data_IF_322643464678
#
_entry.id   IF_322643464678
#
_cell.length_a   1.000
_cell.length_b   1.000
_cell.length_c   1.000
_cell.angle_alpha   90.00
_cell.angle_beta   90.00
_cell.angle_gamma   90.00
#
_symmetry.space_group_name_H-M   'P 1'
#
loop_
_entity.id
_entity.type
_entity.pdbx_description
1 polymer ?
#
# COMPACT_ATOMS: atom_id res chain seq x y z
N UNK A 1 70.05 -75.87 18.47
CA UNK A 1 70.04 -76.29 17.36
C UNK A 1 68.63 -75.61 16.26
N UNK A 2 69.16 -74.82 15.45
CA UNK A 2 70.39 -74.30 14.55
C UNK A 2 69.99 -73.02 13.73
N UNK A 3 70.41 -72.38 14.29
CA UNK A 3 70.72 -70.70 13.17
C UNK A 3 68.84 -69.95 13.17
N UNK A 4 69.63 -68.60 13.40
CA UNK A 4 70.44 -67.37 12.30
C UNK A 4 69.23 -67.30 11.32
N UNK A 5 69.36 -65.93 10.73
CA UNK A 5 69.68 -64.62 10.83
C UNK A 5 68.69 -63.43 9.88
N UNK A 6 68.88 -62.17 10.14
CA UNK A 6 68.50 -60.66 9.59
C UNK A 6 68.32 -61.39 8.15
N UNK A 7 67.73 -60.04 7.67
CA UNK A 7 67.92 -59.93 6.00
C UNK A 7 66.60 -59.39 5.72
N UNK A 8 66.82 -58.37 5.21
CA UNK A 8 66.39 -57.33 4.60
C UNK A 8 66.71 -58.05 3.16
N UNK A 9 65.79 -57.42 2.05
CA UNK A 9 66.09 -56.54 1.26
C UNK A 9 65.09 -55.74 0.35
N UNK A 10 64.68 -54.77 0.07
CA UNK A 10 64.22 -53.76 -0.99
C UNK A 10 63.85 -54.68 -2.43
N UNK A 11 63.17 -53.73 -2.56
CA UNK A 11 62.88 -53.11 -4.42
C UNK A 11 60.96 -53.09 -4.77
N UNK A 12 60.75 -52.20 -5.37
CA UNK A 12 61.48 -51.23 -6.35
C UNK A 12 60.07 -51.16 -7.14
N UNK A 13 60.28 -49.53 -7.69
CA UNK A 13 59.63 -49.00 -8.71
C UNK A 13 58.04 -48.48 -8.45
N UNK A 14 57.54 -47.43 -8.90
CA UNK A 14 57.81 -46.50 -9.83
C UNK A 14 56.72 -46.51 -10.76
N UNK A 15 55.70 -45.62 -10.96
CA UNK A 15 55.43 -44.50 -12.39
C UNK A 15 54.18 -43.91 -11.64
N UNK A 16 53.76 -42.68 -11.89
CA UNK A 16 53.62 -41.63 -12.48
C UNK A 16 52.49 -41.17 -12.70
N UNK A 17 52.15 -39.99 -12.19
CA UNK A 17 50.63 -39.57 -12.57
C UNK A 17 50.55 -37.91 -12.11
N UNK A 18 51.09 -37.17 -12.71
CA UNK A 18 50.48 -35.43 -12.19
C UNK A 18 49.90 -34.98 -13.65
N UNK A 19 49.32 -34.08 -13.28
CA UNK A 19 49.30 -32.86 -12.92
C UNK A 19 48.13 -32.34 -12.35
N UNK A 20 47.93 -31.41 -11.09
CA UNK A 20 48.38 -29.85 -10.85
C UNK A 20 47.35 -28.83 -11.32
N UNK A 21 46.29 -28.66 -10.38
CA UNK A 21 46.22 -27.04 -10.48
C UNK A 21 46.16 -26.26 -8.97
N UNK A 22 46.92 -25.47 -8.69
CA UNK A 22 46.95 -24.29 -7.72
C UNK A 22 45.83 -23.42 -7.44
N UNK A 23 44.96 -22.41 -6.44
CA UNK A 23 44.53 -21.83 -6.46
C UNK A 23 44.94 -21.36 -4.47
N UNK A 24 45.18 -21.25 -3.71
CA UNK A 24 45.52 -19.51 -3.39
C UNK A 24 44.88 -18.97 -2.78
N UNK A 25 44.03 -18.65 -1.94
CA UNK A 25 43.20 -18.27 -1.05
C UNK A 25 42.75 -16.95 -1.25
N UNK A 26 41.37 -16.28 -0.10
CA UNK A 26 41.07 -15.72 -0.07
C UNK A 26 40.15 -15.62 1.09
N UNK A 27 40.33 -14.93 2.26
CA UNK A 27 39.77 -14.58 3.55
C UNK A 27 38.84 -13.45 2.73
N UNK A 28 37.50 -13.70 2.11
CA UNK A 28 36.60 -12.57 2.19
C UNK A 28 36.00 -12.19 2.91
N UNK A 29 35.91 -11.57 3.76
CA UNK A 29 35.35 -10.78 5.12
C UNK A 29 33.77 -10.77 4.23
N UNK A 30 33.04 -11.23 3.70
CA UNK A 30 31.51 -11.11 3.24
C UNK A 30 30.59 -10.22 4.50
N UNK A 31 31.18 -8.62 4.24
CA UNK A 31 30.19 -7.95 4.53
C UNK A 31 29.32 -8.24 4.22
N UNK A 32 27.72 -8.47 4.76
CA UNK A 32 26.64 -9.14 3.99
C UNK A 32 26.63 -6.64 4.71
N UNK A 33 26.73 -6.41 3.51
CA UNK A 33 25.89 -4.74 3.99
C UNK A 33 24.94 -4.57 4.54
N UNK A 34 24.77 -4.17 5.72
CA UNK A 34 23.75 -3.70 6.75
C UNK A 34 23.39 -2.40 5.18
N UNK A 35 22.98 -2.13 4.27
CA UNK A 35 22.66 -0.89 3.50
C UNK A 35 21.48 -1.61 2.51
N UNK A 36 20.31 -1.54 2.58
CA UNK A 36 19.20 -1.17 1.34
C UNK A 36 17.81 -0.69 2.85
N UNK A 37 18.34 -0.30 3.60
CA UNK A 37 16.89 0.40 4.62
C UNK A 37 16.24 1.16 3.23
N UNK A 38 16.43 1.00 2.41
CA UNK A 38 15.62 2.22 1.27
C UNK A 38 14.01 2.20 1.11
N UNK A 39 13.27 3.03 2.15
CA UNK A 39 12.19 3.29 2.05
C UNK A 39 11.99 4.80 1.15
N UNK A 40 11.95 5.00 0.52
CA UNK A 40 11.94 6.29 -0.41
C UNK A 40 11.01 6.08 -1.63
N UNK A 41 9.92 6.58 -2.12
CA UNK A 41 8.88 7.69 -1.48
C UNK A 41 7.60 7.60 -3.15
N UNK A 42 6.72 8.09 -2.69
CA UNK A 42 5.43 8.30 -3.52
C UNK A 42 5.88 8.80 -5.15
N UNK A 43 7.20 9.15 -4.86
CA UNK A 43 8.23 9.37 -6.10
C UNK A 43 8.41 8.54 -6.90
N UNK A 44 8.43 7.50 -8.11
CA UNK A 44 8.27 8.64 -9.16
C UNK A 44 6.85 7.95 -10.14
N UNK A 45 5.95 8.88 -10.37
CA UNK A 45 4.55 8.87 -11.33
C UNK A 45 3.86 7.92 -11.53
N UNK A 46 3.07 7.15 -10.76
CA UNK A 46 2.76 5.99 -10.23
C UNK A 46 2.16 5.64 -11.74
N UNK A 47 1.90 4.68 -11.94
CA UNK A 47 0.84 3.72 -12.43
C UNK A 47 0.41 2.31 -11.83
N UNK A 48 0.99 1.71 -10.40
CA UNK A 48 0.80 0.55 -10.26
C UNK A 48 1.02 0.75 -8.90
N UNK A 49 0.64 1.58 -7.72
CA UNK A 49 1.45 1.03 -6.00
C UNK A 49 1.24 0.47 -5.72
N UNK A 50 2.35 -0.01 -4.95
CA UNK A 50 2.52 -1.32 -4.33
C UNK A 50 1.66 -1.35 -2.90
N UNK A 51 0.65 -2.36 -2.70
CA UNK A 51 -0.23 -1.91 -1.62
C UNK A 51 1.03 -2.12 -0.36
N UNK A 52 1.02 -1.75 0.61
CA UNK A 52 1.66 -2.27 1.78
C UNK A 52 2.91 -1.83 2.22
N UNK A 53 3.76 -0.54 1.43
CA UNK A 53 4.83 -0.51 1.21
C UNK A 53 5.31 0.70 1.89
N UNK A 54 4.65 1.61 2.12
CA UNK A 54 4.87 2.91 3.40
C UNK A 54 4.88 3.25 4.42
N UNK A 55 5.19 4.11 5.01
CA UNK A 55 4.89 4.59 6.27
C UNK A 55 3.96 5.53 6.46
N UNK A 56 2.92 5.58 7.59
CA UNK A 56 1.81 6.61 7.68
C UNK A 56 2.31 7.86 7.99
N UNK A 57 3.54 7.99 8.48
CA UNK A 57 3.92 9.42 8.12
C UNK A 57 4.36 10.08 7.09
N UNK A 58 4.70 8.95 6.27
CA UNK A 58 4.96 9.49 4.70
C UNK A 58 3.68 9.63 3.47
N UNK A 59 2.83 8.51 3.99
CA UNK A 59 1.16 8.79 3.39
C UNK A 59 0.89 10.18 3.81
N UNK A 60 0.75 10.15 4.88
CA UNK A 60 0.21 11.82 5.33
C UNK A 60 0.95 12.62 4.73
N UNK A 61 2.66 13.21 4.77
CA UNK A 61 2.95 13.68 3.92
C UNK A 61 2.59 14.08 2.62
N UNK A 62 2.46 13.28 1.52
CA UNK A 62 1.70 13.03 0.09
C UNK A 62 0.54 13.37 0.24
N UNK A 63 -0.82 13.19 0.86
CA UNK A 63 -2.10 13.59 1.29
C UNK A 63 -2.03 14.85 0.92
N UNK A 64 -1.20 15.38 2.01
CA UNK A 64 -0.99 16.79 2.31
C UNK A 64 -0.32 17.74 1.00
N UNK A 65 0.77 16.85 0.74
CA UNK A 65 1.32 18.02 -0.56
C UNK A 65 0.57 17.67 -2.12
N UNK A 66 -0.50 16.58 -2.57
CA UNK A 66 -1.49 16.51 -3.23
C UNK A 66 -2.84 17.49 -2.80
N UNK A 67 -3.07 17.56 -1.17
CA UNK A 67 -4.40 18.69 -0.90
C UNK A 67 -3.58 20.45 -0.98
N UNK A 68 -2.35 20.58 -1.51
CA UNK A 68 -1.77 21.72 -1.80
C UNK A 68 -1.35 22.31 -2.86
N UNK A 69 -1.90 21.34 -3.86
CA UNK A 69 -1.95 22.02 -5.47
C UNK A 69 -3.48 22.23 -5.13
N UNK A 70 -3.25 23.31 -6.70
CA UNK A 70 -4.02 23.97 -6.73
C UNK A 70 -5.18 23.01 -7.76
N UNK A 71 -6.93 22.53 -7.30
CA UNK A 71 -7.66 22.00 -7.87
C UNK A 71 -8.04 22.32 -9.23
N UNK A 72 -8.02 23.35 -9.66
CA UNK A 72 -7.81 22.97 -10.94
C UNK A 72 -6.63 22.54 -11.94
N UNK A 73 -5.71 22.33 -10.86
CA UNK A 73 -4.35 21.43 -12.36
C UNK A 73 -4.45 20.10 -11.81
N UNK A 74 -5.72 19.65 -11.05
CA UNK A 74 -5.80 18.48 -10.50
C UNK A 74 -6.86 17.25 -11.33
N UNK A 75 -8.19 18.41 -10.68
CA UNK A 75 -9.50 18.26 -11.92
C UNK A 75 -9.98 19.05 -13.55
N UNK A 76 -10.68 18.21 -14.02
CA UNK A 76 -11.25 18.56 -14.98
C UNK A 76 -12.56 19.45 -15.15
N UNK A 77 -12.28 20.52 -15.84
CA UNK A 77 -13.79 21.82 -15.59
C UNK A 77 -14.77 21.25 -15.17
N UNK A 78 -14.94 19.89 -15.68
CA UNK A 78 -16.44 19.49 -15.72
C UNK A 78 -16.41 19.06 -14.21
N UNK A 79 -15.43 18.57 -13.83
CA UNK A 79 -15.22 17.60 -12.14
C UNK A 79 -15.35 19.17 -11.30
N UNK A 80 -14.85 19.97 -11.38
CA UNK A 80 -14.86 21.77 -10.66
C UNK A 80 -16.12 21.89 -10.39
N UNK A 81 -16.25 22.33 -11.86
CA UNK A 81 -18.27 22.53 -11.67
C UNK A 81 -18.90 21.49 -11.02
N UNK A 82 -18.91 20.10 -11.06
CA UNK A 82 -19.47 19.56 -10.31
C UNK A 82 -19.35 19.56 -8.84
N UNK A 83 -18.32 20.22 -8.14
CA UNK A 83 -18.28 20.65 -6.93
C UNK A 83 -18.29 22.25 -6.49
N UNK A 84 -18.94 23.13 -7.42
CA UNK A 84 -19.30 23.89 -7.57
C UNK A 84 -20.78 24.09 -7.61
N UNK A 85 -21.55 23.00 -7.93
CA UNK A 85 -22.72 22.94 -7.70
C UNK A 85 -23.10 22.24 -6.92
N UNK A 86 -24.74 22.63 -6.12
CA UNK A 86 -24.93 22.14 -5.12
C UNK A 86 -25.55 20.68 -4.97
N UNK A 87 -25.10 20.35 -4.13
CA UNK A 87 -24.97 18.61 -3.74
C UNK A 87 -26.65 18.52 -3.64
N UNK A 88 -27.06 17.28 -4.63
CA UNK A 88 -28.33 17.24 -4.91
C UNK A 88 -28.91 16.42 -3.70
N UNK A 89 -30.00 16.23 -3.00
CA UNK A 89 -30.96 15.93 -1.91
C UNK A 89 -30.75 14.52 -2.29
N UNK A 90 -30.80 14.01 -1.38
CA UNK A 90 -30.95 12.07 -1.39
C UNK A 90 -31.86 11.43 -0.47
N UNK A 91 -32.95 10.89 -1.25
CA UNK A 91 -34.01 10.70 -0.21
C UNK A 91 -34.14 8.83 -0.27
N UNK A 92 -32.99 8.31 -0.61
CA UNK A 92 -33.20 6.83 -1.19
C UNK A 92 -31.55 6.27 -1.08
N UNK A 93 -31.70 5.07 -1.12
CA UNK A 93 -30.14 4.53 -0.83
C UNK A 93 -29.74 4.15 -2.30
N UNK A 94 -30.29 4.47 -3.51
CA UNK A 94 -29.95 4.53 -4.97
C UNK A 94 -29.53 5.87 -5.18
N UNK A 95 -30.17 6.50 -4.77
CA UNK A 95 -29.30 8.37 -4.82
C UNK A 95 -28.26 8.37 -4.04
N UNK A 96 -28.34 7.83 -3.11
CA UNK A 96 -27.17 7.92 -2.22
C UNK A 96 -25.80 7.37 -3.12
N UNK A 97 -25.80 5.80 -3.53
CA UNK A 97 -24.94 5.14 -4.31
C UNK A 97 -24.72 5.89 -5.11
N UNK A 98 -25.43 6.57 -5.83
CA UNK A 98 -25.02 7.21 -7.13
C UNK A 98 -24.25 8.73 -6.69
N UNK A 99 -24.63 9.54 -5.90
CA UNK A 99 -23.92 10.71 -5.36
C UNK A 99 -22.48 10.04 -5.01
N UNK A 100 -22.07 8.84 -4.10
CA UNK A 100 -21.38 8.31 -3.64
C UNK A 100 -20.08 8.57 -5.06
N UNK A 101 -20.83 7.40 -5.58
CA UNK A 101 -20.00 6.58 -7.31
C UNK A 101 -19.50 7.91 -8.22
N UNK A 102 -20.40 8.86 -8.07
CA UNK A 102 -19.83 9.81 -8.84
C UNK A 102 -18.79 11.19 -8.04
N UNK A 103 -19.14 11.24 -6.99
CA UNK A 103 -18.05 11.97 -6.07
C UNK A 103 -16.46 11.13 -5.43
N UNK A 104 -16.31 9.50 -5.55
CA UNK A 104 -15.62 9.20 -5.33
C UNK A 104 -14.05 9.19 -6.28
N UNK A 105 -14.54 9.05 -7.49
CA UNK A 105 -13.65 9.42 -8.87
C UNK A 105 -12.90 10.86 -8.16
N UNK A 106 -14.01 11.96 -7.97
CA UNK A 106 -13.28 13.10 -8.19
C UNK A 106 -12.53 13.58 -6.60
N UNK A 107 -12.90 13.11 -5.74
CA UNK A 107 -12.20 12.64 -4.39
C UNK A 107 -10.68 11.76 -4.72
N UNK A 108 -10.52 10.78 -5.19
CA UNK A 108 -9.16 9.80 -5.17
C UNK A 108 -8.49 10.33 -6.14
N UNK A 109 -9.30 11.27 -6.94
CA UNK A 109 -8.10 12.21 -8.19
C UNK A 109 -7.72 13.79 -7.39
N UNK A 110 -8.34 14.12 -6.76
CA UNK A 110 -8.20 15.58 -6.01
C UNK A 110 -7.55 15.63 -4.47
N UNK A 111 -7.66 14.04 -4.31
CA UNK A 111 -6.74 14.09 -2.62
C UNK A 111 -5.93 13.10 -2.47
N UNK A 112 -6.51 11.67 -3.69
CA UNK A 112 -5.69 10.52 -2.90
C UNK A 112 -4.76 10.20 -4.06
N UNK A 113 -4.00 10.85 -5.71
CA UNK A 113 -3.35 10.74 -6.18
C UNK A 113 -4.24 9.67 -7.40
N UNK A 114 -5.36 9.35 -7.57
CA UNK A 114 -5.95 8.33 -8.16
C UNK A 114 -5.36 7.31 -7.96
N UNK A 115 -5.16 6.77 -7.08
CA UNK A 115 -4.76 5.55 -6.11
C UNK A 115 -5.89 4.23 -5.74
N UNK A 116 -6.65 4.47 -5.69
CA UNK A 116 -8.07 3.60 -5.28
C UNK A 116 -8.39 3.45 -6.84
N UNK A 117 -8.83 4.24 -7.88
CA UNK A 117 -9.30 3.74 -9.05
C UNK A 117 -10.69 3.36 -8.88
N UNK A 118 -11.41 2.93 -10.30
CA UNK A 118 -12.41 2.47 -10.42
C UNK A 118 -13.11 0.99 -9.93
N UNK A 119 -11.56 0.04 -9.09
CA UNK A 119 -12.54 -1.32 -8.27
C UNK A 119 -12.81 -1.01 -6.84
N UNK A 120 -12.13 0.36 -6.47
CA UNK A 120 -12.77 0.40 -4.71
C UNK A 120 -13.89 1.22 -4.52
N UNK A 121 -13.94 2.09 -5.98
CA UNK A 121 -15.60 2.67 -6.19
C UNK A 121 -16.60 1.77 -6.10
N UNK A 122 -16.55 0.18 -6.61
CA UNK A 122 -16.88 -0.54 -6.67
C UNK A 122 -17.29 -1.02 -5.60
N UNK A 123 -16.69 -1.13 -3.92
CA UNK A 123 -16.63 -1.50 -3.18
C UNK A 123 -17.23 -0.65 -2.00
N UNK A 124 -18.26 0.28 -2.43
CA UNK A 124 -19.26 1.19 -1.91
C UNK A 124 -20.62 0.38 -1.14
N UNK A 125 -21.07 0.06 -0.16
CA UNK A 125 -22.32 -0.38 0.11
C UNK A 125 -22.76 0.51 1.13
N UNK A 126 -24.01 1.13 1.07
CA UNK A 126 -24.83 1.82 1.52
C UNK A 126 -25.83 0.94 2.17
N UNK A 127 -25.58 0.95 3.40
CA UNK A 127 -26.72 0.48 4.61
C UNK A 127 -27.90 1.58 5.02
N UNK A 128 -28.74 0.96 6.02
CA UNK A 128 -29.48 1.79 6.62
C UNK A 128 -29.66 1.22 8.09
N UNK A 129 -28.82 1.65 9.03
CA UNK A 129 -28.60 0.92 10.32
C UNK A 129 -29.46 2.11 11.39
N UNK A 130 -31.07 1.93 11.79
CA UNK A 130 -31.84 2.47 12.57
C UNK A 130 -31.80 2.33 14.06
N UNK A 131 -30.68 1.38 14.18
CA UNK A 131 -30.26 0.89 15.54
C UNK A 131 -29.21 1.61 15.97
N UNK A 132 -29.56 2.63 16.47
CA UNK A 132 -28.43 3.53 17.26
C UNK A 132 -26.66 3.20 17.33
N UNK A 133 -26.65 2.53 16.83
CA UNK A 133 -24.52 2.20 16.44
C UNK A 133 -24.26 3.81 15.75
N UNK A 134 -23.94 4.32 16.46
CA UNK A 134 -23.20 6.05 16.19
C UNK A 134 -22.81 6.15 15.13
N UNK A 135 -22.38 4.78 14.26
CA UNK A 135 -21.22 4.97 12.95
C UNK A 135 -22.09 5.95 11.62
N UNK A 136 -21.66 6.79 11.60
CA UNK A 136 -21.94 7.24 10.40
C UNK A 136 -21.25 6.80 8.80
N UNK A 137 -20.33 6.49 9.13
CA UNK A 137 -19.51 5.33 8.08
C UNK A 137 -19.01 4.14 9.00
N UNK A 138 -18.04 3.43 8.21
CA UNK A 138 -17.19 2.78 8.68
C UNK A 138 -16.47 1.84 7.46
N UNK A 139 -14.55 1.86 7.34
CA UNK A 139 -14.20 0.63 6.55
C UNK A 139 -13.95 -0.32 7.12
N UNK A 140 -14.36 -1.75 6.37
CA UNK A 140 -13.89 -2.76 6.56
C UNK A 140 -13.88 -3.61 5.76
N UNK A 141 -12.48 -4.35 5.52
CA UNK A 141 -12.67 -5.72 4.87
C UNK A 141 -12.34 -5.05 2.94
N UNK A 142 -11.68 -4.41 2.94
CA UNK A 142 -11.44 -3.08 1.56
C UNK A 142 -13.26 -2.93 0.87
N UNK A 143 -14.18 -2.57 1.94
CA UNK A 143 -15.89 -2.27 1.62
C UNK A 143 -15.68 -1.21 2.23
N UNK A 144 -15.90 0.18 1.63
CA UNK A 144 -16.47 1.53 2.10
C UNK A 144 -17.97 1.25 2.35
N UNK A 145 -18.58 1.75 4.13
CA UNK A 145 -20.04 1.34 4.35
C UNK A 145 -20.54 2.98 4.86
N UNK A 146 -21.65 3.36 4.15
CA UNK A 146 -22.31 4.74 4.61
C UNK A 146 -23.00 4.24 4.98
N UNK A 147 -23.54 4.97 6.16
CA UNK A 147 -25.27 4.72 6.44
C UNK A 147 -25.87 5.75 6.13
N UNK A 148 -27.24 5.27 5.55
CA UNK A 148 -29.15 6.62 5.32
C UNK A 148 -29.15 7.12 6.21
N UNK A 149 -28.95 6.59 7.60
CA UNK A 149 -29.59 7.41 9.09
C UNK A 149 -28.36 8.31 9.50
N UNK A 150 -27.90 9.31 9.21
CA UNK A 150 -26.99 10.07 9.79
C UNK A 150 -28.25 11.29 10.79
N UNK A 151 -28.08 10.86 12.44
CA UNK A 151 -29.17 11.51 12.97
C UNK A 151 -28.78 13.01 13.47
N UNK A 152 -27.38 13.76 13.15
CA UNK A 152 -27.30 14.89 12.89
C UNK A 152 -28.11 16.33 12.64
N UNK A 153 -28.09 16.93 13.16
CA UNK A 153 -29.16 17.94 12.84
C UNK A 153 -28.94 19.13 12.01
N UNK A 154 -27.75 19.34 11.67
CA UNK A 154 -26.55 20.29 11.06
C UNK A 154 -26.37 19.30 9.63
N UNK A 155 -27.15 20.31 8.22
CA UNK A 155 -26.59 20.07 6.78
C UNK A 155 -28.07 19.22 6.22
N UNK A 156 -27.54 18.81 4.54
CA UNK A 156 -28.57 17.94 3.95
C UNK A 156 -27.50 16.79 4.14
N UNK A 157 -28.76 15.37 3.95
CA UNK A 157 -27.73 14.00 4.06
C UNK A 157 -26.67 13.88 3.13
N UNK A 158 -26.84 14.69 2.00
CA UNK A 158 -25.99 14.37 1.08
C UNK A 158 -24.23 15.03 1.23
N UNK A 159 -24.75 16.13 1.67
CA UNK A 159 -23.01 16.55 2.37
C UNK A 159 -22.73 16.31 3.30
N UNK A 160 -23.62 15.21 4.53
CA UNK A 160 -22.56 14.45 5.61
C UNK A 160 -22.07 13.40 4.64
N UNK A 161 -22.76 12.73 3.78
CA UNK A 161 -22.75 11.36 3.28
C UNK A 161 -21.21 11.56 2.57
N UNK A 162 -21.11 12.64 2.18
CA UNK A 162 -20.00 13.11 0.98
C UNK A 162 -18.30 12.89 2.07
N UNK A 163 -18.87 13.78 3.34
CA UNK A 163 -17.57 13.82 4.28
C UNK A 163 -17.20 12.52 4.68
N UNK A 164 -18.43 11.94 5.06
CA UNK A 164 -18.32 10.59 5.56
C UNK A 164 -17.28 9.87 4.80
N UNK A 165 -17.59 9.93 3.21
CA UNK A 165 -16.84 9.11 2.25
C UNK A 165 -15.65 9.86 1.98
N UNK A 166 -15.44 10.63 2.31
CA UNK A 166 -13.79 11.02 2.33
C UNK A 166 -12.99 10.61 3.50
N UNK A 167 -13.73 10.56 4.88
CA UNK A 167 -12.91 10.32 6.03
C UNK A 167 -12.38 8.40 5.96
N UNK A 168 -13.88 8.44 5.02
CA UNK A 168 -13.08 6.47 5.12
C UNK A 168 -12.52 6.59 3.98
N UNK A 169 -12.48 6.87 3.09
CA UNK A 169 -11.43 6.62 2.02
C UNK A 169 -10.25 7.15 2.81
N UNK A 170 -10.02 7.77 3.30
CA UNK A 170 -8.84 8.07 4.24
C UNK A 170 -8.38 6.96 5.19
N UNK A 171 -9.39 6.41 5.46
CA UNK A 171 -9.51 5.31 6.34
C UNK A 171 -8.72 3.80 5.65
N UNK A 172 -9.06 3.46 4.16
CA UNK A 172 -9.16 2.97 2.80
C UNK A 172 -7.29 2.87 2.36
N UNK A 173 -7.25 4.17 2.31
CA UNK A 173 -5.37 4.75 2.00
C UNK A 173 -4.66 4.13 3.08
N UNK A 174 -4.98 4.91 4.06
CA UNK A 174 -3.83 4.53 5.18
C UNK A 174 -3.75 2.69 5.17
N UNK A 175 -4.86 1.92 5.10
CA UNK A 175 -5.25 0.10 5.82
C UNK A 175 -4.25 -0.19 4.41
N UNK A 176 -4.82 0.26 2.90
CA UNK A 176 -3.73 -0.57 1.52
C UNK A 176 -2.93 0.01 1.47
N UNK A 177 -2.24 0.74 2.23
CA UNK A 177 -0.97 1.84 1.58
C UNK A 177 0.23 1.55 3.08
N UNK A 178 0.00 1.48 4.34
CA UNK A 178 0.85 1.33 4.91
C UNK A 178 1.31 0.22 5.36
N UNK A 179 2.84 0.12 5.46
CA UNK A 179 3.60 -1.03 6.13
C UNK A 179 3.52 -1.19 7.17
N UNK A 180 3.11 -2.17 7.79
CA UNK A 180 2.85 -2.61 9.07
C UNK A 180 4.17 -3.95 9.54
N UNK A 181 5.08 -3.83 9.06
CA UNK A 181 6.50 -4.33 9.34
C UNK A 181 6.92 -3.89 10.58
N UNK A 182 7.53 -4.76 11.04
CA UNK A 182 8.39 -4.41 12.48
C UNK A 182 9.29 -3.52 12.38
N UNK A 183 10.12 -3.24 11.40
CA UNK A 183 10.88 -2.39 11.31
C UNK A 183 10.87 -1.09 10.25
N UNK A 184 9.25 -0.72 10.61
CA UNK A 184 8.27 0.29 9.53
C UNK A 184 7.63 0.71 10.89
N UNK A 185 7.39 0.42 12.07
CA UNK A 185 6.57 0.58 13.09
C UNK A 185 8.06 1.35 13.94
#
# INVERSE_FOLDING_TARGET
MSHRQHGHPSSLRKASGKPASKSSGKRTSAKQHSNAHTHPKIEDDLPNPRQHTYFGRDLARTLRYNAEKDIETVLADHEINLLQDPIPEVSSTRESKNLMNTYFLIFDQAFFCKLFGKDLKKRIVIYDDHQNDASLGYYKDGIIHINMTIQDRTGPLGEKQLAVLLHEMLHAFLDLYTCNCSKCE
#
